data_IF_336558021260
#
_entry.id   IF_336558021260
#
_cell.length_a   1.000
_cell.length_b   1.000
_cell.length_c   1.000
_cell.angle_alpha   90.00
_cell.angle_beta   90.00
_cell.angle_gamma   90.00
#
_symmetry.space_group_name_H-M   'P 1'
#
loop_
_entity.id
_entity.type
_entity.pdbx_description
1 polymer ?
#
# COMPACT_ATOMS: atom_id res chain seq x y z
N UNK A 1 3.53 2.15 -12.36
CA UNK A 1 3.34 1.51 -14.31
C UNK A 1 2.39 1.85 -14.65
N UNK A 2 1.99 1.94 -15.89
CA UNK A 2 0.73 2.01 -16.73
C UNK A 2 0.34 0.85 -16.84
N UNK A 3 0.52 -0.37 -16.35
CA UNK A 3 0.55 -1.89 -16.49
C UNK A 3 -1.10 -1.82 -15.57
N UNK A 4 -2.01 -1.92 -16.48
CA UNK A 4 -4.02 -1.80 -15.88
C UNK A 4 -4.41 -3.57 -15.46
N UNK A 5 -2.84 -4.34 -15.75
CA UNK A 5 -3.29 -5.68 -15.25
C UNK A 5 -3.39 -6.29 -13.77
N UNK A 6 -4.59 -6.52 -13.52
CA UNK A 6 -4.76 -6.78 -12.10
C UNK A 6 -4.28 -7.73 -11.56
N UNK A 7 -3.53 -8.50 -12.34
CA UNK A 7 -2.60 -9.55 -11.78
C UNK A 7 -1.52 -9.64 -12.32
N UNK A 8 -0.24 -9.83 -11.30
CA UNK A 8 1.26 -9.70 -11.37
C UNK A 8 1.59 -10.83 -10.98
N UNK A 9 2.28 -11.78 -12.46
CA UNK A 9 2.21 -13.39 -12.07
C UNK A 9 4.07 -12.40 -11.76
N UNK A 10 4.73 -12.61 -10.05
CA UNK A 10 6.39 -12.89 -9.99
C UNK A 10 7.11 -13.90 -10.54
N UNK A 11 7.67 -14.24 -11.23
CA UNK A 11 8.95 -15.81 -12.06
C UNK A 11 9.77 -15.38 -11.04
N UNK A 12 10.50 -16.28 -10.54
CA UNK A 12 12.17 -16.98 -10.01
C UNK A 12 11.84 -16.65 -8.62
N UNK A 13 13.29 -16.72 -7.93
CA UNK A 13 13.47 -16.78 -6.59
C UNK A 13 12.67 -15.35 -5.95
N UNK A 14 12.43 -15.45 -4.65
CA UNK A 14 12.07 -14.10 -3.92
C UNK A 14 10.72 -13.70 -4.75
N UNK A 15 10.18 -13.95 -5.72
CA UNK A 15 9.26 -12.75 -6.62
C UNK A 15 7.99 -12.59 -5.79
N UNK A 16 7.73 -11.59 -6.07
CA UNK A 16 6.46 -11.18 -5.56
C UNK A 16 5.48 -10.97 -6.30
N UNK A 17 4.04 -11.95 -6.58
CA UNK A 17 2.98 -11.64 -7.46
C UNK A 17 2.07 -11.23 -7.02
N UNK A 18 0.98 -10.45 -7.26
CA UNK A 18 -0.41 -9.73 -7.02
C UNK A 18 -1.32 -10.42 -7.80
N UNK A 19 -2.64 -10.72 -6.67
CA UNK A 19 -3.95 -11.06 -7.17
C UNK A 19 -4.98 -9.82 -7.08
N UNK A 20 -6.05 -10.17 -7.76
CA UNK A 20 -7.48 -9.28 -7.19
C UNK A 20 -7.81 -9.42 -5.48
N UNK A 21 -7.14 -10.95 -5.24
CA UNK A 21 -7.26 -11.26 -4.13
C UNK A 21 -6.40 -11.27 -2.67
N UNK A 22 -5.04 -11.16 -3.26
CA UNK A 22 -3.79 -10.57 -2.35
C UNK A 22 -2.23 -10.68 -3.04
N UNK A 23 -1.75 -10.70 -1.98
CA UNK A 23 -0.16 -11.10 -2.71
C UNK A 23 0.13 -12.52 -2.49
N UNK A 24 1.31 -13.19 -3.09
CA UNK A 24 1.93 -14.21 -3.23
C UNK A 24 3.60 -14.07 -3.66
N UNK A 25 4.04 -14.81 -2.80
CA UNK A 25 5.57 -14.42 -2.77
C UNK A 25 6.05 -16.44 -2.89
N UNK A 26 7.16 -16.18 -4.05
CA UNK A 26 8.05 -17.49 -4.11
C UNK A 26 8.96 -17.56 -3.27
N UNK A 27 9.56 -18.94 -2.55
CA UNK A 27 10.40 -18.95 -2.04
C UNK A 27 11.92 -18.03 -1.94
N UNK A 28 12.45 -17.79 -1.06
CA UNK A 28 13.35 -16.54 -1.17
C UNK A 28 15.13 -16.88 -1.61
N UNK A 29 15.19 -18.64 -1.36
CA UNK A 29 16.28 -18.85 -1.50
C UNK A 29 16.81 -19.69 -2.64
N UNK A 30 17.13 -19.75 -3.63
CA UNK A 30 17.10 -19.89 -5.00
C UNK A 30 17.63 -21.08 -5.09
N UNK A 31 17.90 -22.14 -4.03
CA UNK A 31 17.74 -23.64 -3.89
C UNK A 31 16.75 -24.06 -3.79
N UNK A 32 15.71 -23.45 -2.70
CA UNK A 32 14.10 -24.14 -2.13
C UNK A 32 13.15 -23.97 -3.38
N UNK A 33 13.92 -22.58 -4.61
CA UNK A 33 12.53 -22.25 -5.97
C UNK A 33 12.98 -23.01 -6.59
N UNK A 34 14.55 -23.53 -6.68
CA UNK A 34 14.42 -24.31 -7.61
C UNK A 34 14.04 -25.98 -7.65
N UNK A 35 14.53 -26.11 -6.22
CA UNK A 35 13.80 -27.60 -6.13
C UNK A 35 12.50 -28.15 -6.28
N UNK A 36 11.89 -26.97 -6.04
CA UNK A 36 10.27 -26.66 -5.78
C UNK A 36 9.40 -26.99 -7.52
N UNK A 37 10.15 -25.98 -8.31
CA UNK A 37 10.23 -26.36 -9.85
C UNK A 37 11.17 -27.53 -10.50
N UNK A 38 11.97 -28.08 -10.11
CA UNK A 38 12.52 -29.14 -10.49
C UNK A 38 11.60 -30.37 -9.89
N UNK A 39 10.42 -30.18 -9.14
CA UNK A 39 9.52 -31.08 -8.88
C UNK A 39 8.41 -30.97 -9.55
N UNK A 40 8.18 -30.21 -10.23
CA UNK A 40 6.66 -29.86 -11.15
C UNK A 40 5.97 -28.68 -9.39
N UNK A 41 6.36 -28.36 -8.99
CA UNK A 41 5.64 -27.46 -7.79
C UNK A 41 5.65 -26.14 -7.56
N UNK A 42 4.64 -25.14 -7.68
CA UNK A 42 4.46 -24.10 -7.27
C UNK A 42 5.22 -23.81 -6.10
N UNK A 43 6.27 -23.11 -6.41
CA UNK A 43 7.70 -22.14 -5.72
C UNK A 43 6.60 -21.07 -4.34
N UNK A 44 5.43 -20.91 -4.43
CA UNK A 44 4.96 -19.95 -3.23
C UNK A 44 5.19 -20.54 -1.70
N UNK A 45 5.36 -20.07 -1.25
CA UNK A 45 5.76 -20.25 -0.01
C UNK A 45 5.00 -19.51 1.24
N UNK A 46 4.62 -17.68 0.54
CA UNK A 46 3.77 -17.07 1.44
C UNK A 46 2.82 -16.65 0.53
N UNK A 47 1.36 -16.13 1.40
CA UNK A 47 0.57 -15.52 0.72
C UNK A 47 0.24 -14.65 2.05
N UNK A 48 -0.92 -13.44 0.84
CA UNK A 48 -1.37 -12.48 2.47
C UNK A 48 -2.65 -12.26 1.62
N UNK A 49 -3.87 -12.22 2.05
CA UNK A 49 -5.00 -11.76 1.16
C UNK A 49 -5.56 -10.95 2.11
N UNK A 50 -5.79 -10.02 0.92
CA UNK A 50 -6.73 -8.56 1.28
C UNK A 50 -7.94 -8.66 2.07
N UNK A 51 -7.98 -8.05 2.71
CA UNK A 51 -9.38 -7.78 3.57
C UNK A 51 -9.85 -6.32 2.28
N UNK A 52 -11.32 -5.99 2.66
CA UNK A 52 -11.66 -4.80 2.15
C UNK A 52 -11.32 -3.73 2.78
N UNK A 53 -10.43 -3.85 3.45
CA UNK A 53 -9.72 -2.52 4.13
C UNK A 53 -8.45 -2.55 3.59
N UNK A 54 -7.68 -3.34 3.40
CA UNK A 54 -6.66 -3.33 2.72
C UNK A 54 -6.86 -2.71 1.09
N UNK A 55 -7.61 -3.06 0.37
CA UNK A 55 -7.93 -2.82 -0.98
C UNK A 55 -8.32 -1.10 -0.89
N UNK A 56 -9.39 -0.79 -0.04
CA UNK A 56 -9.72 0.69 0.46
C UNK A 56 -8.40 1.44 0.60
N UNK A 57 -7.53 1.05 1.72
CA UNK A 57 -6.38 1.97 1.57
C UNK A 57 -5.26 2.18 0.76
N UNK A 58 -5.23 0.59 -0.24
CA UNK A 58 -3.92 0.72 -1.09
C UNK A 58 -4.61 1.36 -2.06
N UNK A 59 -6.17 1.65 -2.28
CA UNK A 59 -6.32 2.91 -3.16
C UNK A 59 -5.68 4.22 -3.14
N UNK A 60 -6.44 4.53 -2.04
CA UNK A 60 -6.17 5.97 -1.29
C UNK A 60 -4.50 5.99 -1.04
N UNK A 61 -3.24 5.16 -0.42
CA UNK A 61 -2.10 4.88 -1.09
C UNK A 61 -1.53 5.35 -2.22
N UNK A 62 -2.16 4.73 -3.11
CA UNK A 62 -1.42 4.48 -4.50
C UNK A 62 -1.53 6.10 -5.05
N UNK A 63 -2.48 6.55 -4.79
CA UNK A 63 -3.16 7.82 -5.42
C UNK A 63 -2.39 9.11 -4.81
N UNK A 64 -2.19 8.80 -3.45
CA UNK A 64 -1.39 10.16 -2.60
C UNK A 64 0.43 9.97 -3.36
N UNK A 65 1.01 8.23 -3.88
CA UNK A 65 1.92 8.21 -3.85
C UNK A 65 2.21 8.51 -5.42
N UNK A 66 1.42 7.93 -6.09
CA UNK A 66 1.25 8.74 -7.89
C UNK A 66 1.27 9.91 -8.71
N UNK A 67 -0.19 10.18 -7.53
CA UNK A 67 -0.68 11.00 -8.13
C UNK A 67 -0.65 12.44 -7.34
N UNK A 68 0.33 12.66 -6.09
CA UNK A 68 0.32 13.67 -5.25
C UNK A 68 -0.61 14.13 -4.73
N UNK A 69 -2.29 13.71 -4.91
CA UNK A 69 -3.55 14.03 -4.25
C UNK A 69 -4.31 12.60 -4.40
N UNK A 70 -5.29 12.92 -3.41
CA UNK A 70 -6.97 11.92 -3.44
C UNK A 70 -7.43 12.42 -2.88
N UNK A 71 -8.32 11.80 -3.98
CA UNK A 71 -9.96 12.24 -3.13
C UNK A 71 -10.60 11.30 -2.30
N UNK A 72 -10.68 11.59 -1.25
CA UNK A 72 -10.86 10.47 -0.07
C UNK A 72 -12.29 10.73 -0.72
N UNK A 73 -13.43 11.27 -0.87
CA UNK A 73 -14.60 11.02 -0.67
C UNK A 73 -15.17 10.20 -1.83
N UNK A 74 -14.04 10.43 -2.88
CA UNK A 74 -14.73 9.31 -4.37
C UNK A 74 -14.16 7.72 -4.60
N UNK A 75 -12.98 8.00 -3.36
CA UNK A 75 -12.39 6.43 -3.30
C UNK A 75 -13.31 5.86 -2.35
N UNK A 76 -13.58 6.23 -1.09
CA UNK A 76 -14.76 5.65 0.02
C UNK A 76 -15.98 5.30 -0.71
N UNK A 77 -16.76 5.96 -1.90
CA UNK A 77 -17.62 5.75 -2.40
C UNK A 77 -17.47 4.35 -3.56
N UNK A 78 -16.43 4.29 -4.09
CA UNK A 78 -16.47 3.06 -4.92
C UNK A 78 -16.31 1.88 -3.75
N UNK A 79 -15.92 2.00 -2.74
CA UNK A 79 -15.58 1.09 -1.40
C UNK A 79 -16.81 0.60 -0.79
N UNK A 80 -17.64 1.28 -1.27
CA UNK A 80 -19.03 1.55 -0.12
C UNK A 80 -18.51 1.67 1.29
N UNK A 81 -17.66 2.84 1.44
CA UNK A 81 -17.19 3.33 2.25
C UNK A 81 -17.36 4.85 3.02
N UNK A 82 -17.65 4.95 4.38
CA UNK A 82 -17.34 6.50 5.05
C UNK A 82 -16.35 7.03 4.71
N UNK A 83 -16.27 8.36 3.99
CA UNK A 83 -14.59 9.06 3.49
C UNK A 83 -13.98 9.59 4.96
N UNK A 84 -14.88 9.33 6.58
CA UNK A 84 -14.10 9.91 7.51
C UNK A 84 -13.57 9.00 8.12
N UNK A 85 -13.94 7.37 7.40
CA UNK A 85 -12.72 6.31 8.26
C UNK A 85 -11.23 6.32 7.11
N UNK A 86 -11.26 7.01 6.20
CA UNK A 86 -10.24 7.18 5.83
C UNK A 86 -9.02 7.40 6.39
N UNK A 87 -9.08 8.19 7.34
CA UNK A 87 -7.95 8.60 8.20
C UNK A 87 -7.86 8.13 9.37
N UNK A 88 -6.34 7.34 9.24
CA UNK A 88 -6.14 6.28 10.28
C UNK A 88 -5.13 7.39 11.59
N UNK A 89 -4.33 8.15 11.29
CA UNK A 89 -3.40 8.62 11.93
C UNK A 89 -3.66 10.41 11.61
N UNK A 90 -4.83 10.76 12.20
CA UNK A 90 -5.14 12.21 12.03
C UNK A 90 -4.38 13.24 13.06
N UNK A 91 -3.59 13.21 13.41
CA UNK A 91 -2.41 13.53 14.70
C UNK A 91 -1.04 13.97 13.49
N UNK A 92 -0.94 13.24 12.62
CA UNK A 92 -0.23 13.00 11.51
C UNK A 92 -0.23 13.72 10.81
N UNK A 93 -1.72 14.00 10.02
CA UNK A 93 -2.51 14.33 8.75
C UNK A 93 -2.06 15.95 9.46
N UNK A 94 -2.95 16.39 10.66
CA UNK A 94 -2.85 17.47 11.15
C UNK A 94 -1.51 18.37 11.03
N UNK A 95 -0.33 17.75 12.15
CA UNK A 95 0.87 18.00 11.62
C UNK A 95 1.54 18.36 10.58
N UNK A 96 1.46 17.24 9.27
CA UNK A 96 1.58 18.03 7.96
C UNK A 96 0.78 19.11 6.95
N UNK A 97 0.01 19.17 7.42
CA UNK A 97 -0.94 20.61 6.99
C UNK A 97 -0.07 22.15 7.93
N UNK A 98 -0.06 21.41 9.48
CA UNK A 98 0.65 23.13 10.09
C UNK A 98 1.96 22.87 9.53
N UNK A 99 2.95 21.88 8.90
CA UNK A 99 4.11 22.35 7.99
C UNK A 99 3.72 22.95 6.87
N UNK A 100 3.03 23.23 6.33
CA UNK A 100 2.48 23.05 4.80
C UNK A 100 3.12 22.14 4.00
N UNK A 101 3.13 21.00 4.56
CA UNK A 101 3.75 19.61 3.28
C UNK A 101 2.28 19.26 2.65
N UNK A 102 0.94 19.60 3.15
CA UNK A 102 -0.30 18.60 2.25
C UNK A 102 -1.13 20.13 2.39
N UNK A 103 -1.97 20.48 1.49
CA UNK A 103 -3.61 21.08 1.84
C UNK A 103 -4.65 19.83 1.75
N UNK A 104 -5.64 20.39 2.37
CA UNK A 104 -7.36 19.68 2.26
C UNK A 104 -8.34 20.40 1.87
N UNK A 105 -8.89 20.51 0.55
CA UNK A 105 -9.87 20.96 -0.16
C UNK A 105 -11.37 19.95 -0.23
N UNK A 106 -12.21 20.60 0.37
CA UNK A 106 -13.57 19.73 0.08
C UNK A 106 -13.19 18.17 0.02
N UNK A 107 -13.06 17.55 0.78
CA UNK A 107 -12.21 16.08 1.51
C UNK A 107 -11.15 15.58 0.10
N UNK A 108 -10.41 16.54 -0.35
CA UNK A 108 -9.43 16.28 -1.04
C UNK A 108 -7.97 16.39 -0.50
N UNK A 109 -7.10 15.86 -0.25
CA UNK A 109 -5.81 15.77 -0.10
C UNK A 109 -5.08 15.94 -1.15
N UNK A 110 -4.37 16.98 -1.11
CA UNK A 110 -2.74 17.12 -1.84
C UNK A 110 -1.40 17.32 -1.44
N UNK A 111 -0.72 17.18 -2.25
CA UNK A 111 0.77 16.68 -1.20
C UNK A 111 1.81 18.22 -2.06
N UNK A 112 1.67 19.45 -1.56
CA UNK A 112 2.51 20.53 -1.89
C UNK A 112 3.65 20.39 -2.68
N UNK A 113 3.88 21.55 -3.29
CA UNK A 113 4.83 21.04 -4.43
C UNK A 113 6.12 21.80 -3.87
N UNK A 114 7.43 20.80 -3.48
CA UNK A 114 8.72 21.02 -2.95
C UNK A 114 8.70 20.25 -1.48
N UNK A 115 7.63 19.45 -1.06
CA UNK A 115 7.55 18.61 -0.25
C UNK A 115 7.02 17.10 -0.40
N UNK A 116 7.37 16.92 -2.07
CA UNK A 116 6.96 15.78 -2.24
C UNK A 116 7.91 13.93 -1.50
N UNK A 117 8.79 14.94 -1.07
CA UNK A 117 9.68 13.96 -0.21
C UNK A 117 9.22 13.39 1.12
N UNK A 118 7.84 14.37 1.40
CA UNK A 118 7.27 13.99 2.68
C UNK A 118 6.07 12.93 1.91
N UNK A 119 6.06 12.43 1.24
CA UNK A 119 4.32 11.65 0.36
C UNK A 119 4.14 10.24 1.08
N UNK A 120 5.76 9.94 1.71
CA UNK A 120 5.32 8.51 2.12
C UNK A 120 5.04 8.52 3.90
N UNK A 121 4.90 9.78 4.22
CA UNK A 121 4.47 10.32 5.79
C UNK A 121 3.50 10.98 5.37
N UNK A 122 3.04 11.29 4.24
CA UNK A 122 1.42 11.23 3.89
C UNK A 122 0.67 10.29 3.90
N UNK A 123 1.36 9.41 2.82
CA UNK A 123 0.59 7.97 2.51
C UNK A 123 0.51 7.14 4.03
N UNK A 124 1.50 7.30 5.29
CA UNK A 124 1.19 6.76 6.16
C UNK A 124 0.05 7.07 7.18
N UNK A 125 -0.63 8.45 6.81
CA UNK A 125 -1.80 8.86 7.64
C UNK A 125 -2.81 8.21 7.25
N UNK A 126 -3.04 7.40 6.32
CA UNK A 126 -3.87 6.13 5.94
C UNK A 126 -3.48 4.55 6.25
N UNK A 127 -2.41 4.49 6.31
CA UNK A 127 -2.04 2.84 6.86
C UNK A 127 -2.60 2.63 7.92
N UNK A 128 -3.45 1.45 8.32
CA UNK A 128 -4.24 0.74 9.29
C UNK A 128 -2.70 -0.18 9.78
N UNK A 129 -2.00 -0.72 9.09
CA UNK A 129 -1.09 -1.33 9.49
C UNK A 129 0.15 -1.06 10.10
N UNK A 130 -0.02 0.25 9.67
CA UNK A 130 1.41 0.82 10.26
C UNK A 130 1.27 1.21 12.00
N UNK A 131 -0.05 1.75 11.88
CA UNK A 131 -0.75 2.28 13.49
C UNK A 131 -1.02 1.21 14.01
N UNK A 132 -0.92 -0.53 13.59
CA UNK A 132 -0.76 -1.07 14.23
C UNK A 132 0.54 -2.02 14.42
N UNK A 133 1.51 -1.65 13.89
CA UNK A 133 3.14 -2.14 14.27
C UNK A 133 3.11 -1.39 15.09
N UNK A 134 3.69 -2.26 16.78
CA UNK A 134 4.21 -1.73 17.77
C UNK A 134 5.83 -1.85 17.41
N UNK A 135 6.64 -2.11 15.87
CA UNK A 135 7.58 -2.17 15.45
C UNK A 135 8.39 -0.85 15.18
N UNK A 136 8.96 -0.14 15.59
CA UNK A 136 9.80 0.93 14.92
C UNK A 136 10.66 1.38 14.26
N UNK A 137 11.47 0.12 13.76
CA UNK A 137 12.21 -0.46 13.28
C UNK A 137 12.13 -1.60 12.10
N UNK A 138 12.55 -2.30 10.96
CA UNK A 138 13.05 -3.07 10.02
C UNK A 138 13.42 -4.25 11.34
N UNK A 139 13.14 -5.23 11.70
CA UNK A 139 13.67 -6.57 11.98
C UNK A 139 14.46 -6.78 11.61
N UNK A 140 15.65 -6.32 11.60
CA UNK A 140 17.00 -6.99 10.75
C UNK A 140 17.49 -8.51 11.14
N UNK A 141 16.81 -9.16 10.06
CA UNK A 141 17.77 -10.62 10.38
C UNK A 141 19.09 -10.72 9.99
#
# INVERSE_FOLDING_TARGET
>A
TDDCAETLIGLGASAIGRTPHGFVQNAVAIRDYLACVAEDRLAIVKGYAFTDDDRFRADIIERVMCDMAVDLSQIALSHGRDPQTAIVDRRRLESLIADGAITVDDGRVFVSHGAEFLVRSVAAAFDAHLARSVATHSRAV
#
